data_IF_712809600248
#
_entry.id   IF_712809600248
#
_cell.length_a   1.000
_cell.length_b   1.000
_cell.length_c   1.000
_cell.angle_alpha   90.00
_cell.angle_beta   90.00
_cell.angle_gamma   90.00
#
_symmetry.space_group_name_H-M   'P 1'
#
loop_
_entity.id
_entity.type
_entity.pdbx_description
1 polymer ?
#
# COMPACT_ATOMS: atom_id res chain seq x y z
N UNK A 1 -41.23 20.06 24.95
CA UNK A 1 -40.03 19.50 25.60
C UNK A 1 -39.19 20.20 25.16
N UNK A 2 -38.02 21.47 25.92
CA UNK A 2 -37.36 22.13 25.81
C UNK A 2 -36.37 21.28 25.52
N UNK A 3 -35.31 21.40 24.63
CA UNK A 3 -33.91 20.64 24.34
C UNK A 3 -32.64 21.34 25.23
N UNK A 4 -32.29 20.68 25.82
CA UNK A 4 -31.35 21.59 26.57
C UNK A 4 -30.09 21.94 26.36
N UNK A 5 -29.21 22.68 26.53
CA UNK A 5 -27.64 23.15 26.10
C UNK A 5 -27.24 21.72 25.79
N UNK A 6 -27.12 20.93 27.01
CA UNK A 6 -26.57 19.53 27.16
C UNK A 6 -26.60 18.39 25.94
N UNK A 7 -28.55 18.45 25.50
CA UNK A 7 -28.52 18.19 24.48
C UNK A 7 -28.04 18.34 23.44
N UNK A 8 -27.99 19.99 23.03
CA UNK A 8 -27.53 20.24 21.64
C UNK A 8 -26.43 19.68 21.62
N UNK A 9 -25.19 19.67 22.68
CA UNK A 9 -23.96 19.25 22.47
C UNK A 9 -23.68 18.29 22.53
N UNK A 10 -24.71 16.93 23.06
CA UNK A 10 -24.36 15.94 22.28
C UNK A 10 -24.76 15.45 21.29
N UNK A 11 -25.83 16.05 20.42
CA UNK A 11 -25.93 16.18 19.20
C UNK A 11 -25.50 16.58 18.06
N UNK A 12 -24.48 17.54 18.76
CA UNK A 12 -23.44 18.00 17.87
C UNK A 12 -22.48 17.18 17.42
N UNK A 13 -21.43 16.39 19.20
CA UNK A 13 -20.46 15.44 18.96
C UNK A 13 -20.94 14.16 18.16
N UNK A 14 -22.47 14.10 18.07
CA UNK A 14 -22.36 12.65 17.01
C UNK A 14 -23.00 13.19 16.09
N UNK A 15 -22.84 14.63 15.19
CA UNK A 15 -23.07 14.44 14.36
C UNK A 15 -21.14 14.77 13.51
N UNK A 16 -20.46 15.15 14.43
CA UNK A 16 -19.02 15.09 13.94
C UNK A 16 -18.37 13.76 13.76
N UNK A 17 -18.42 13.47 14.97
CA UNK A 17 -18.48 12.06 15.17
C UNK A 17 -18.86 11.17 13.89
N UNK A 18 -19.77 11.18 13.63
CA UNK A 18 -20.87 10.36 12.36
C UNK A 18 -19.62 10.92 11.28
N UNK A 19 -19.63 12.56 10.74
CA UNK A 19 -19.00 12.92 9.51
C UNK A 19 -17.29 12.42 9.67
N UNK A 20 -17.25 12.30 10.38
CA UNK A 20 -15.89 12.02 11.05
C UNK A 20 -15.29 10.43 10.75
N UNK A 21 -15.81 9.37 11.22
CA UNK A 21 -16.08 8.01 10.55
C UNK A 21 -16.42 8.07 9.23
N UNK A 22 -17.70 8.67 8.94
CA UNK A 22 -18.03 8.32 7.18
C UNK A 22 -16.20 9.04 6.05
N UNK A 23 -16.03 10.13 6.56
CA UNK A 23 -15.11 10.64 5.72
C UNK A 23 -14.03 9.71 5.90
N UNK A 24 -13.46 8.67 7.23
CA UNK A 24 -12.23 8.07 7.79
C UNK A 24 -12.67 6.59 6.57
N UNK A 25 -13.51 6.19 6.38
CA UNK A 25 -14.65 5.29 5.76
C UNK A 25 -14.37 5.28 4.02
N UNK A 26 -14.97 6.42 3.63
CA UNK A 26 -14.43 7.06 2.30
C UNK A 26 -13.32 7.13 1.72
N UNK A 27 -12.73 7.46 2.73
CA UNK A 27 -10.69 7.54 2.68
C UNK A 27 -10.54 6.25 2.38
N UNK A 28 -10.48 5.14 3.46
CA UNK A 28 -9.99 3.58 3.22
C UNK A 28 -10.80 3.28 2.09
N UNK A 29 -11.92 3.41 1.69
CA UNK A 29 -12.58 2.82 0.67
C UNK A 29 -11.95 3.36 -0.71
N UNK A 30 -11.65 4.17 -0.80
CA UNK A 30 -10.56 5.01 -1.95
C UNK A 30 -9.48 4.51 -2.47
N UNK A 31 -8.85 4.27 -1.36
CA UNK A 31 -7.59 3.57 -1.10
C UNK A 31 -7.53 2.14 -1.78
N UNK A 32 -8.10 1.47 -1.01
CA UNK A 32 -8.30 -0.09 -1.24
C UNK A 32 -9.15 -0.38 -2.75
N UNK A 33 -9.61 0.83 -3.19
CA UNK A 33 -10.13 0.89 -4.54
C UNK A 33 -8.80 1.07 -5.74
N UNK A 34 -8.32 1.80 -5.42
CA UNK A 34 -6.38 1.92 -5.84
C UNK A 34 -5.67 0.64 -6.50
N UNK A 35 -6.26 -0.14 -4.97
CA UNK A 35 -5.19 -1.48 -5.57
C UNK A 35 -5.35 -2.27 -6.67
N UNK A 36 -4.69 -2.81 -7.60
CA UNK A 36 -4.33 -3.56 -8.68
C UNK A 36 -4.54 -4.81 -8.51
N UNK A 37 -5.58 -5.19 -8.66
CA UNK A 37 -5.58 -7.13 -8.85
C UNK A 37 -4.68 -7.49 -9.88
N UNK A 38 -3.93 -8.87 -9.57
CA UNK A 38 -3.65 -9.19 -10.23
C UNK A 38 -3.97 -10.17 -11.53
N UNK A 39 -5.01 -11.06 -11.10
CA UNK A 39 -5.97 -11.36 -12.05
C UNK A 39 -6.66 -10.30 -13.38
N UNK A 40 -6.40 -8.92 -13.28
CA UNK A 40 -6.63 -8.05 -14.15
C UNK A 40 -5.55 -7.76 -15.27
N UNK A 41 -4.11 -8.46 -14.94
CA UNK A 41 -2.87 -7.83 -16.08
C UNK A 41 -2.16 -9.04 -16.22
N UNK A 42 -2.33 -9.38 -17.46
CA UNK A 42 -0.95 -9.07 -18.06
C UNK A 42 -0.12 -8.10 -17.67
N UNK A 43 0.42 -8.28 -16.87
CA UNK A 43 1.28 -7.15 -16.11
C UNK A 43 2.43 -6.55 -17.24
N UNK A 44 1.85 -5.84 -18.51
CA UNK A 44 2.65 -5.41 -19.20
C UNK A 44 3.71 -4.15 -18.55
N UNK A 45 5.01 -4.77 -17.94
CA UNK A 45 5.82 -4.08 -16.99
C UNK A 45 6.64 -3.40 -17.87
N UNK A 46 6.71 -4.12 -18.80
CA UNK A 46 7.22 -3.36 -20.22
C UNK A 46 7.54 -1.72 -19.89
N UNK A 47 8.36 -1.06 -19.91
CA UNK A 47 8.59 0.35 -19.36
C UNK A 47 8.06 0.94 -18.32
N UNK A 48 7.93 -0.22 -17.25
CA UNK A 48 7.33 0.38 -16.12
C UNK A 48 8.46 0.71 -15.34
N UNK A 49 8.41 2.07 -14.89
CA UNK A 49 9.64 2.43 -14.26
C UNK A 49 9.35 3.25 -12.76
N UNK A 50 9.31 2.64 -11.13
CA UNK A 50 9.02 2.41 -10.21
C UNK A 50 9.01 2.00 -9.17
N UNK A 51 7.90 2.06 -7.64
CA UNK A 51 7.67 0.96 -6.84
C UNK A 51 6.41 0.83 -7.56
N UNK A 52 6.19 -1.21 -6.43
CA UNK A 52 5.52 -2.61 -6.54
C UNK A 52 5.43 -2.32 -5.48
N UNK A 53 4.33 -1.99 -4.37
CA UNK A 53 3.84 -2.80 -2.92
C UNK A 53 2.96 -3.96 -3.20
N UNK A 54 3.39 -5.61 -3.16
CA UNK A 54 2.47 -6.15 -3.30
C UNK A 54 2.46 -6.70 -1.84
N UNK A 55 0.78 -7.25 -1.78
CA UNK A 55 0.33 -7.57 -1.04
C UNK A 55 -0.70 -8.07 -1.22
N UNK A 56 -1.49 -8.78 -0.19
CA UNK A 56 -2.75 -9.54 -0.15
C UNK A 56 -4.19 -8.68 0.32
N UNK A 57 -4.63 -8.01 -0.50
CA UNK A 57 -6.24 -7.41 0.40
C UNK A 57 -6.12 -7.30 1.79
N UNK A 58 -6.40 -8.68 2.24
CA UNK A 58 -5.93 -8.67 3.55
C UNK A 58 -5.06 -7.62 4.66
N UNK A 59 -4.03 -8.26 3.41
CA UNK A 59 -2.54 -7.10 4.14
C UNK A 59 -3.12 -5.42 4.28
N UNK A 60 -3.39 -5.09 3.23
CA UNK A 60 -3.29 -4.26 3.17
C UNK A 60 -4.81 -3.41 3.43
N UNK A 61 -5.67 -4.35 3.97
CA UNK A 61 -6.61 -3.57 5.12
C UNK A 61 -6.45 -3.87 6.79
N UNK A 62 -5.42 -5.01 7.12
CA UNK A 62 -5.64 -4.98 8.38
C UNK A 62 -4.49 -3.86 9.20
N UNK A 63 -3.86 -2.99 7.84
CA UNK A 63 -2.60 -2.30 8.12
C UNK A 63 -2.83 -1.20 6.92
N UNK A 64 -3.70 -0.47 6.64
CA UNK A 64 -4.26 0.48 5.74
C UNK A 64 -3.40 1.47 6.34
N UNK A 65 -3.37 1.84 7.50
CA UNK A 65 -2.72 2.94 7.73
C UNK A 65 -1.03 3.28 7.50
N UNK A 66 -0.38 2.45 7.36
CA UNK A 66 0.65 1.86 7.04
C UNK A 66 1.30 1.62 5.73
N UNK A 67 0.12 0.89 5.18
CA UNK A 67 0.01 0.95 3.38
C UNK A 67 -0.06 2.57 2.66
N UNK A 68 -1.11 3.01 3.39
CA UNK A 68 -1.22 4.67 2.97
C UNK A 68 0.33 5.27 2.82
N UNK A 69 0.54 5.52 4.30
CA UNK A 69 2.11 6.61 4.43
C UNK A 69 3.25 5.95 3.51
N UNK A 70 3.03 4.86 3.62
CA UNK A 70 4.22 3.74 2.22
C UNK A 70 3.92 4.37 0.94
N UNK A 71 2.62 4.27 0.45
CA UNK A 71 2.27 4.50 -0.64
C UNK A 71 2.67 6.22 -1.19
N UNK A 72 1.73 6.71 -0.39
CA UNK A 72 1.87 8.19 -0.15
C UNK A 72 3.76 8.76 -0.40
N UNK A 73 4.35 8.02 0.48
CA UNK A 73 6.31 8.27 0.82
C UNK A 73 6.50 8.06 -0.96
N UNK A 74 6.27 6.77 -1.75
CA UNK A 74 7.07 6.21 -2.45
C UNK A 74 6.04 7.14 -3.83
N UNK A 75 5.36 7.48 -4.02
CA UNK A 75 4.30 8.25 -5.10
C UNK A 75 4.95 9.39 -5.21
N UNK A 76 5.01 10.20 -4.09
CA UNK A 76 5.98 11.48 -4.05
C UNK A 76 7.20 11.67 -4.96
N UNK A 77 7.89 10.52 -5.16
CA UNK A 77 9.19 10.21 -5.57
C UNK A 77 8.95 10.16 -6.85
N UNK A 78 7.98 8.54 -7.39
CA UNK A 78 8.09 7.65 -8.61
C UNK A 78 6.82 7.08 -8.01
N UNK A 79 6.54 6.63 -9.68
CA UNK A 79 5.14 5.68 -9.84
C UNK A 79 5.02 4.73 -8.75
N UNK A 80 4.35 4.75 -7.96
CA UNK A 80 3.63 3.42 -7.09
C UNK A 80 2.02 2.85 -7.32
N UNK A 81 2.43 1.64 -7.53
CA UNK A 81 1.42 0.68 -7.91
C UNK A 81 1.04 -0.47 -6.39
N UNK A 82 -0.22 -0.23 -5.81
CA UNK A 82 -0.40 -1.30 -5.45
C UNK A 82 -1.00 -2.75 -5.45
N UNK A 83 -0.16 -3.86 -5.51
CA UNK A 83 -0.54 -4.80 -6.24
C UNK A 83 -0.97 -6.25 -5.02
N UNK A 84 -2.21 -5.98 -5.59
CA UNK A 84 -3.05 -7.54 -4.90
C UNK A 84 -3.06 -8.77 -5.58
N UNK A 85 -2.42 -9.52 -4.39
CA UNK A 85 -2.30 -10.96 -5.12
C UNK A 85 -3.05 -11.73 -4.10
N UNK A 86 -4.42 -11.41 -3.18
CA UNK A 86 -5.49 -12.55 -2.86
C UNK A 86 -5.88 -13.05 -3.77
N UNK A 87 -6.03 -14.26 -3.88
CA UNK A 87 -6.71 -15.07 -5.14
C UNK A 87 -5.46 -15.06 -6.51
N UNK A 88 -4.65 -15.43 -6.23
CA UNK A 88 -4.46 -16.47 -6.69
C UNK A 88 -5.44 -17.85 -6.39
N UNK A 89 -6.64 -17.66 -6.90
CA UNK A 89 -7.35 -18.96 -7.00
C UNK A 89 -6.98 -19.75 -7.64
N UNK A 90 -6.89 -21.18 -6.82
CA UNK A 90 -5.49 -22.27 -6.70
C UNK A 90 -5.53 -23.08 -8.22
N UNK A 91 -5.97 -22.19 -9.15
CA UNK A 91 -6.36 -22.95 -10.59
C UNK A 91 -5.69 -22.58 -12.35
N UNK A 92 -4.96 -21.35 -11.69
CA UNK A 92 -4.15 -20.72 -13.06
C UNK A 92 -3.00 -20.51 -12.72
N UNK A 93 -1.95 -21.71 -13.55
CA UNK A 93 -0.20 -21.64 -13.92
C UNK A 93 0.24 -19.94 -14.48
N UNK A 94 -0.69 -19.15 -14.23
CA UNK A 94 -0.07 -17.39 -14.66
C UNK A 94 0.38 -17.24 -13.26
N UNK A 95 0.07 -18.10 -12.08
CA UNK A 95 0.65 -17.11 -10.67
C UNK A 95 1.94 -17.70 -10.34
N UNK A 96 2.24 -18.44 -10.45
CA UNK A 96 3.79 -18.95 -10.45
C UNK A 96 4.78 -18.32 -11.12
N UNK A 97 4.68 -18.01 -12.27
CA UNK A 97 5.25 -16.66 -13.38
C UNK A 97 5.54 -15.73 -12.99
N UNK A 98 4.56 -15.01 -12.06
CA UNK A 98 4.46 -13.76 -11.69
C UNK A 98 5.45 -13.75 -10.57
N UNK A 99 5.40 -14.66 -9.79
CA UNK A 99 6.27 -15.26 -8.42
C UNK A 99 7.39 -14.96 -8.54
N UNK A 100 7.43 -16.11 -9.49
CA UNK A 100 8.71 -16.48 -10.31
C UNK A 100 9.53 -15.22 -10.63
N UNK A 101 8.76 -14.54 -11.66
CA UNK A 101 9.42 -13.32 -12.33
C UNK A 101 9.61 -11.95 -11.41
N UNK A 102 9.02 -12.31 -10.88
CA UNK A 102 9.17 -11.36 -9.33
C UNK A 102 10.59 -11.49 -8.26
N UNK A 103 10.93 -12.76 -8.10
CA UNK A 103 11.95 -13.20 -6.90
C UNK A 103 11.18 -13.03 -5.40
N UNK A 104 9.95 -13.00 -5.43
CA UNK A 104 9.90 -12.53 -4.19
C UNK A 104 10.03 -13.41 -3.08
N UNK A 105 10.48 -13.30 -2.27
CA UNK A 105 10.64 -13.94 -0.80
C UNK A 105 9.22 -14.52 0.04
N UNK A 106 9.60 -13.04 0.20
CA UNK A 106 7.39 -12.66 1.39
C UNK A 106 7.07 -11.78 0.97
N UNK A 107 5.92 -11.82 1.72
CA UNK A 107 4.39 -11.15 1.44
C UNK A 107 4.43 -10.45 3.19
N UNK A 108 3.96 -9.30 2.80
CA UNK A 108 4.03 -8.03 2.19
C UNK A 108 5.53 -7.45 1.35
N UNK A 109 5.67 -7.05 0.05
CA UNK A 109 6.91 -6.57 -0.04
C UNK A 109 6.90 -5.43 -0.96
N UNK A 110 8.28 -4.49 -1.10
CA UNK A 110 8.41 -3.35 -2.23
C UNK A 110 9.19 -3.64 -3.20
N UNK A 111 8.97 -3.81 -3.96
CA UNK A 111 9.80 -3.69 -5.15
C UNK A 111 9.99 -2.80 -5.94
N UNK A 112 11.07 -2.62 -6.89
CA UNK A 112 11.40 -1.25 -7.39
C UNK A 112 12.02 -1.74 -9.13
N UNK A 113 11.28 -1.45 -9.84
CA UNK A 113 11.69 -1.59 -11.11
C UNK A 113 12.46 -0.60 -11.73
N UNK A 114 13.63 -0.64 -12.52
CA UNK A 114 14.36 0.10 -13.00
C UNK A 114 15.11 -0.51 -14.40
N UNK A 115 15.27 0.07 -15.49
CA UNK A 115 15.57 -0.47 -16.48
C UNK A 115 15.11 -1.98 -16.71
N UNK A 116 13.61 -2.48 -16.58
CA UNK A 116 13.42 -3.49 -16.43
C UNK A 116 14.06 -4.55 -15.60
N UNK A 117 14.60 -4.08 -15.06
CA UNK A 117 14.78 -4.88 -13.67
C UNK A 117 14.64 -4.77 -12.53
N UNK A 118 14.22 -5.87 -11.73
CA UNK A 118 13.13 -5.95 -10.28
C UNK A 118 14.10 -6.29 -9.53
N UNK A 119 14.33 -5.15 -8.45
CA UNK A 119 15.08 -5.29 -7.14
C UNK A 119 13.65 -5.47 -5.42
N UNK A 120 14.17 -6.49 -5.19
CA UNK A 120 13.12 -6.25 -3.73
C UNK A 120 13.85 -5.08 -2.79
N UNK A 121 13.54 -4.14 -2.66
CA UNK A 121 13.59 -3.23 -1.38
C UNK A 121 13.79 -3.27 -0.23
N UNK A 122 12.41 -4.15 -0.05
CA UNK A 122 11.53 -4.19 1.31
C UNK A 122 11.29 -5.51 1.36
N UNK A 123 11.53 -6.65 2.03
CA UNK A 123 10.94 -7.76 2.38
C UNK A 123 10.40 -8.05 4.24
N UNK A 124 8.93 -7.42 4.05
CA UNK A 124 8.64 -6.82 5.79
C UNK A 124 8.73 -8.16 6.94
N UNK A 125 9.10 -9.26 6.14
CA UNK A 125 9.18 -10.34 7.16
C UNK A 125 10.81 -10.01 8.11
N UNK A 126 11.84 -9.10 7.37
CA UNK A 126 12.61 -8.97 8.14
C UNK A 126 12.51 -7.52 9.02
N UNK A 127 10.83 -7.54 9.51
CA UNK A 127 10.70 -6.42 10.09
C UNK A 127 9.94 -6.54 11.27
N UNK A 128 9.95 -6.78 12.45
CA UNK A 128 9.01 -7.07 13.57
C UNK A 128 8.74 -5.46 13.98
N UNK A 129 8.63 -4.54 13.85
CA UNK A 129 7.65 -3.32 14.08
C UNK A 129 7.84 -1.98 12.93
N UNK A 130 7.00 -1.32 12.71
CA UNK A 130 6.44 -0.28 11.08
C UNK A 130 7.62 1.09 11.76
N UNK A 131 7.91 1.15 13.02
CA UNK A 131 9.17 2.76 12.42
C UNK A 131 10.78 1.98 12.18
N UNK A 132 10.85 0.49 12.17
CA UNK A 132 12.56 0.42 11.27
C UNK A 132 11.95 0.21 9.88
N UNK A 133 10.87 -0.52 9.37
CA UNK A 133 10.26 -0.33 8.05
C UNK A 133 10.40 1.06 7.63
N UNK A 134 9.66 2.22 8.17
CA UNK A 134 9.48 3.14 7.87
C UNK A 134 11.06 4.44 7.53
N UNK A 135 12.06 4.28 8.57
CA UNK A 135 13.59 4.33 8.46
C UNK A 135 14.06 3.51 7.21
N UNK A 136 14.31 2.39 7.25
CA UNK A 136 14.47 1.81 5.68
C UNK A 136 14.22 2.74 4.66
N UNK A 137 13.11 2.80 4.76
CA UNK A 137 11.98 3.33 3.44
C UNK A 137 13.03 4.63 3.29
N UNK A 138 12.92 5.26 4.27
CA UNK A 138 13.51 6.77 3.90
C UNK A 138 15.08 6.30 3.55
N UNK A 139 15.20 5.95 4.49
CA UNK A 139 17.20 6.03 4.12
C UNK A 139 17.49 5.55 3.05
N UNK A 140 16.53 4.56 2.05
CA UNK A 140 17.01 3.52 0.80
C UNK A 140 16.73 4.71 -0.04
N UNK A 141 16.27 5.55 0.16
CA UNK A 141 15.86 6.93 -0.87
C UNK A 141 17.24 7.98 -0.46
N UNK A 142 17.57 8.50 0.48
CA UNK A 142 18.59 9.46 0.67
C UNK A 142 19.78 9.22 0.28
N UNK A 143 20.02 7.21 0.50
CA UNK A 143 21.32 6.69 -0.45
C UNK A 143 21.22 7.29 -1.93
N UNK A 144 19.78 7.37 -2.67
CA UNK A 144 20.02 7.24 -4.42
C UNK A 144 20.55 8.62 -4.81
N UNK A 145 20.03 9.58 -4.13
CA UNK A 145 20.82 10.92 -4.26
C UNK A 145 21.83 11.24 -4.02
N UNK A 146 22.50 10.10 -3.16
CA UNK A 146 24.12 10.38 -2.91
C UNK A 146 24.86 9.66 -4.30
N UNK A 147 24.07 8.65 -4.60
CA UNK A 147 24.98 7.89 -6.00
C UNK A 147 24.90 8.34 -7.55
N UNK A 148 23.74 9.74 -7.70
CA UNK A 148 23.19 10.47 -9.13
C UNK A 148 23.90 11.80 -8.68
N UNK A 149 24.92 12.24 -7.72
CA UNK A 149 25.45 13.66 -7.53
C UNK A 149 26.88 13.48 -8.05
#
# INVERSE_FOLDING_TARGET
MEMSFVDFILIFVFIFSYFYTYYSLANNHKFLKNIVKSDKYNLDLEGYEGYIIVGSKETYINDISLFKIINQKLSSERSCLLLDISLADRDTMFDLNILEKLSLNTIPSILYFQDGKVTEIINFAEFDDATSLIKKIINFHDRKEIMNG
#
